data_IF_592116291281
#
_entry.id   IF_592116291281
#
_cell.length_a   1.000
_cell.length_b   1.000
_cell.length_c   1.000
_cell.angle_alpha   90.00
_cell.angle_beta   90.00
_cell.angle_gamma   90.00
#
_symmetry.space_group_name_H-M   'P 1'
#
loop_
_entity.id
_entity.type
_entity.pdbx_description
1 polymer ?
#
# COMPACT_ATOMS: atom_id res chain seq x y z
N UNK A 1 10.13 -0.65 7.25
CA UNK A 1 9.88 0.35 5.74
C UNK A 1 8.48 0.41 5.43
N UNK A 2 8.00 1.99 4.28
CA UNK A 2 6.75 1.84 4.09
C UNK A 2 6.26 1.15 2.79
N UNK A 3 5.11 0.56 3.00
CA UNK A 3 4.30 0.00 2.17
C UNK A 3 3.85 1.23 1.37
N UNK A 4 3.84 0.61 -0.16
CA UNK A 4 2.95 1.22 -1.27
C UNK A 4 2.11 0.15 -1.82
N UNK A 5 0.70 0.72 -2.05
CA UNK A 5 -0.13 -0.11 -3.01
C UNK A 5 0.18 0.73 -4.27
N UNK A 6 -0.06 -0.30 -5.16
CA UNK A 6 0.11 0.26 -6.66
C UNK A 6 -0.58 -0.34 -7.58
N UNK A 7 -0.78 0.27 -8.75
CA UNK A 7 -2.00 0.00 -9.95
C UNK A 7 -1.37 0.29 -10.98
N UNK A 8 -0.96 -0.54 -11.81
CA UNK A 8 -0.18 -0.67 -12.77
C UNK A 8 -0.69 -1.61 -14.19
N UNK A 9 -0.04 -1.02 -15.39
CA UNK A 9 -0.38 -2.08 -16.49
C UNK A 9 0.59 -2.77 -17.16
N UNK A 10 0.69 -4.12 -16.96
CA UNK A 10 1.96 -4.86 -17.39
C UNK A 10 1.83 -4.70 -18.58
N UNK A 11 3.29 -5.04 -19.48
CA UNK A 11 3.98 -4.42 -21.14
C UNK A 11 2.62 -5.31 -21.74
N UNK A 12 1.88 -6.67 -21.22
CA UNK A 12 0.86 -7.02 -22.12
C UNK A 12 -0.49 -6.73 -21.55
N UNK A 13 -0.82 -5.63 -21.39
CA UNK A 13 -1.94 -4.63 -21.14
C UNK A 13 -2.54 -5.07 -19.83
N UNK A 14 -2.10 -5.91 -18.89
CA UNK A 14 -3.19 -6.98 -17.99
C UNK A 14 -2.65 -5.81 -16.85
N UNK A 15 -4.03 -5.15 -16.10
CA UNK A 15 -4.16 -4.41 -14.88
C UNK A 15 -3.57 -4.90 -13.44
N UNK A 16 -2.15 -4.76 -13.18
CA UNK A 16 -1.81 -5.52 -11.86
C UNK A 16 -1.57 -4.41 -10.85
N UNK A 17 -2.19 -5.22 -9.58
CA UNK A 17 -2.01 -4.53 -8.18
C UNK A 17 -1.61 -5.34 -6.99
N UNK A 18 -1.03 -4.42 -6.60
CA UNK A 18 0.04 -5.42 -5.85
C UNK A 18 0.44 -4.06 -4.57
N UNK A 19 1.29 -4.62 -3.60
CA UNK A 19 2.10 -4.11 -2.70
C UNK A 19 3.58 -3.94 -2.51
N UNK A 20 4.27 -2.74 -2.58
CA UNK A 20 5.49 -2.52 -2.53
C UNK A 20 6.62 -2.10 -1.53
N UNK A 21 7.35 -3.09 -0.93
CA UNK A 21 8.48 -1.53 -0.07
C UNK A 21 8.68 -1.35 -0.69
N UNK A 22 9.37 0.42 -0.11
CA UNK A 22 10.11 1.40 -0.70
C UNK A 22 10.32 2.23 0.84
N UNK A 23 11.44 2.99 0.25
CA UNK A 23 11.45 4.19 1.52
C UNK A 23 10.60 5.07 1.26
N UNK A 24 10.43 5.58 -0.27
CA UNK A 24 10.14 6.62 -0.55
C UNK A 24 9.08 5.95 -1.98
N UNK A 25 8.60 7.09 -2.26
CA UNK A 25 7.50 6.78 -3.58
C UNK A 25 8.33 6.81 -4.83
N UNK A 26 9.13 7.90 -4.74
CA UNK A 26 10.10 7.91 -6.03
C UNK A 26 10.97 6.32 -6.16
N UNK A 27 11.40 5.63 -5.21
CA UNK A 27 11.97 4.40 -4.95
C UNK A 27 10.82 3.25 -5.66
N UNK A 28 10.11 3.80 -5.28
CA UNK A 28 8.51 2.35 -5.57
C UNK A 28 8.24 3.13 -6.60
N UNK A 29 8.25 4.05 -7.75
CA UNK A 29 7.93 4.47 -8.69
C UNK A 29 9.46 3.64 -9.96
N UNK A 30 10.41 4.00 -9.61
CA UNK A 30 11.30 3.39 -10.21
C UNK A 30 11.60 1.37 -10.31
N UNK A 31 11.22 1.18 -8.88
CA UNK A 31 11.05 -0.48 -8.29
C UNK A 31 10.24 -0.94 -9.93
N UNK A 32 8.98 0.11 -10.11
CA UNK A 32 8.03 -0.59 -11.01
C UNK A 32 8.56 -0.66 -12.43
N UNK A 33 9.45 0.78 -12.92
CA UNK A 33 9.59 1.14 -14.03
C UNK A 33 10.40 -0.14 -14.31
N UNK A 34 11.73 -0.28 -13.76
CA UNK A 34 12.60 -1.59 -14.00
C UNK A 34 12.33 -2.90 -14.28
N UNK A 35 11.05 -3.26 -13.75
CA UNK A 35 9.91 -4.19 -14.15
C UNK A 35 8.69 -4.61 -15.66
N UNK A 36 9.12 -3.22 -16.26
CA UNK A 36 8.30 -3.21 -17.15
C UNK A 36 7.13 -2.73 -16.64
N UNK A 37 7.00 -1.79 -15.78
CA UNK A 37 4.97 -1.84 -15.74
C UNK A 37 4.86 -0.60 -15.58
N UNK A 38 4.08 -0.09 -16.43
CA UNK A 38 3.58 1.45 -16.50
C UNK A 38 2.35 1.59 -15.27
N UNK A 39 3.30 2.39 -14.26
CA UNK A 39 2.56 3.12 -13.21
C UNK A 39 1.15 3.78 -13.58
N UNK A 40 -0.22 3.79 -12.57
CA UNK A 40 -1.26 4.35 -13.12
C UNK A 40 -1.46 5.23 -11.50
N UNK A 41 -0.91 4.30 -10.41
CA UNK A 41 -1.34 5.13 -9.12
C UNK A 41 -0.28 4.32 -8.01
N UNK A 42 -0.34 5.20 -8.02
CA UNK A 42 0.77 4.81 -6.48
C UNK A 42 0.55 5.34 -4.55
N UNK A 43 -0.06 4.74 -4.02
CA UNK A 43 -0.82 5.45 -2.38
C UNK A 43 0.31 4.28 -1.55
N UNK A 44 0.19 5.83 -0.31
CA UNK A 44 1.24 4.94 0.77
C UNK A 44 0.27 4.31 1.68
N UNK A 45 0.31 2.96 2.15
CA UNK A 45 -1.15 2.38 3.02
C UNK A 45 -0.45 3.19 4.59
N UNK A 46 -1.47 3.90 5.22
CA UNK A 46 -1.40 4.05 6.37
C UNK A 46 -2.01 3.35 7.15
N UNK A 47 -1.29 2.29 8.00
CA UNK A 47 -1.63 1.19 8.74
C UNK A 47 -2.12 1.59 9.88
N UNK A 48 -2.13 2.88 10.10
CA UNK A 48 -1.94 3.31 11.89
C UNK A 48 -3.18 3.55 12.01
N UNK A 49 -4.44 4.07 11.16
CA UNK A 49 -5.80 4.50 11.66
C UNK A 49 -6.64 3.27 12.08
N UNK A 50 -6.22 2.17 11.39
CA UNK A 50 -7.19 0.52 11.82
C UNK A 50 -6.37 0.25 12.79
N UNK A 51 -5.55 0.53 13.68
CA UNK A 51 -5.26 -0.06 14.75
C UNK A 51 -5.76 0.54 15.81
N UNK A 52 -5.81 1.55 16.08
CA UNK A 52 -6.26 2.80 17.20
C UNK A 52 -8.11 2.92 17.32
N UNK A 53 -8.84 2.17 15.73
CA UNK A 53 -10.31 1.47 15.95
C UNK A 53 -10.51 0.60 16.93
N UNK A 54 -9.62 -0.51 16.61
CA UNK A 54 -9.40 -2.19 17.17
C UNK A 54 -9.29 -1.88 18.87
N UNK A 55 -8.80 -0.96 19.49
CA UNK A 55 -8.25 -0.69 20.81
C UNK A 55 -9.54 -0.12 21.30
N UNK A 56 -10.06 0.86 21.16
CA UNK A 56 -11.18 1.31 21.94
C UNK A 56 -12.59 0.62 21.64
N UNK A 57 -12.41 -0.45 20.89
CA UNK A 57 -13.38 -1.34 21.26
C UNK A 57 -13.49 -2.68 22.02
N UNK A 58 -12.39 -2.78 22.54
CA UNK A 58 -11.64 -3.60 23.58
C UNK A 58 -11.81 -3.17 24.92
N UNK A 59 -11.52 -1.93 25.09
CA UNK A 59 -11.81 -1.17 26.33
C UNK A 59 -13.42 -1.33 26.95
N UNK A 60 -14.20 -0.71 25.75
CA UNK A 60 -15.69 -0.79 26.35
C UNK A 60 -16.45 -2.01 26.50
N UNK A 61 -15.42 -2.87 26.52
CA UNK A 61 -16.64 -4.61 26.65
C UNK A 61 -15.65 -4.63 27.77
N UNK A 62 -15.25 -4.20 28.85
CA UNK A 62 -14.07 -4.74 29.67
C UNK A 62 -14.86 -3.56 31.37
N UNK A 63 -16.08 -2.71 30.79
CA UNK A 63 -16.72 -2.59 31.77
C UNK A 63 -18.79 -2.73 31.65
N UNK A 64 -18.82 -4.15 31.68
CA UNK A 64 -19.97 -4.45 31.80
C UNK A 64 -20.03 -5.61 32.45
#
# INVERSE_FOLDING_TARGET
MAVFKYVAISRSGTKITGDIDAENIRIARYLLYKKNMHVLSIKKEFYFLISMWSKKIVIRRIWY
#
